data_IF_973650108300
#
_entry.id   IF_973650108300
#
_cell.length_a   1.000
_cell.length_b   1.000
_cell.length_c   1.000
_cell.angle_alpha   90.00
_cell.angle_beta   90.00
_cell.angle_gamma   90.00
#
_symmetry.space_group_name_H-M   'P 1'
#
loop_
_entity.id
_entity.type
_entity.pdbx_description
1 polymer ?
#
# COMPACT_ATOMS: atom_id res chain seq x y z
N UNK A 1 -0.67 -6.72 -9.18
CA UNK A 1 0.19 -7.10 -8.52
C UNK A 1 -0.38 -8.49 -7.47
N UNK A 2 1.07 -9.34 -7.38
CA UNK A 2 0.24 -10.41 -6.51
C UNK A 2 0.28 -10.61 -5.08
N UNK A 3 -0.20 -11.46 -4.35
CA UNK A 3 -0.18 -11.58 -3.10
C UNK A 3 1.37 -11.65 -2.19
N UNK A 4 2.21 -12.23 -2.69
CA UNK A 4 3.81 -11.95 -2.32
C UNK A 4 4.24 -10.76 -2.31
N UNK A 5 4.17 -10.04 -3.60
CA UNK A 5 4.27 -8.42 -3.43
C UNK A 5 4.04 -7.36 -2.76
N UNK A 6 2.43 -7.94 -2.53
CA UNK A 6 1.90 -6.74 -1.75
C UNK A 6 2.55 -7.45 -0.57
N UNK A 7 2.56 -8.03 0.17
CA UNK A 7 3.25 -8.81 1.16
C UNK A 7 4.91 -8.15 1.97
N UNK A 8 5.58 -8.65 0.55
CA UNK A 8 6.64 -7.91 0.34
C UNK A 8 7.16 -6.53 0.77
N UNK A 9 6.04 -5.90 0.32
CA UNK A 9 5.94 -4.41 -0.19
C UNK A 9 5.35 -3.84 1.44
N UNK A 10 4.39 -4.84 2.28
CA UNK A 10 4.21 -4.29 3.33
C UNK A 10 5.35 -4.47 4.01
N UNK A 11 5.76 -5.61 4.09
CA UNK A 11 7.29 -5.64 5.14
C UNK A 11 8.46 -4.58 5.29
N UNK A 12 8.57 -4.20 3.68
CA UNK A 12 9.01 -3.20 3.79
C UNK A 12 8.85 -1.58 4.43
N UNK A 13 7.67 -1.67 4.03
CA UNK A 13 7.10 -0.24 4.63
C UNK A 13 7.00 -0.26 6.36
N UNK A 14 6.57 -1.63 7.01
CA UNK A 14 6.76 -1.97 8.45
C UNK A 14 8.04 -1.63 9.17
N UNK A 15 9.10 -1.86 7.96
CA UNK A 15 10.61 -2.02 8.35
C UNK A 15 11.16 -0.61 8.26
N UNK A 16 11.02 -0.03 7.55
CA UNK A 16 10.93 1.90 7.34
C UNK A 16 10.43 2.27 8.64
N UNK A 17 8.71 1.95 8.90
CA UNK A 17 8.30 2.49 9.86
C UNK A 17 8.96 2.32 11.01
N UNK A 18 8.81 1.34 11.63
CA UNK A 18 9.42 0.54 12.73
C UNK A 18 11.30 1.22 13.29
N UNK A 19 11.79 1.19 12.33
CA UNK A 19 13.10 1.23 11.94
C UNK A 19 13.87 0.08 12.82
N UNK A 20 12.95 -1.47 12.15
CA UNK A 20 13.51 -2.38 12.59
C UNK A 20 13.62 -3.40 11.11
N UNK A 21 15.31 -4.26 10.95
CA UNK A 21 15.11 -4.72 9.56
C UNK A 21 14.67 -5.93 9.98
N UNK A 22 14.94 -6.49 11.56
CA UNK A 22 14.76 -7.51 12.40
C UNK A 22 14.10 -7.19 13.27
N UNK A 23 12.92 -8.28 13.84
CA UNK A 23 12.38 -7.71 14.93
C UNK A 23 13.37 -8.59 16.17
N UNK A 24 13.03 -7.68 17.57
CA UNK A 24 13.91 -8.33 18.69
C UNK A 24 12.41 -9.60 19.03
N UNK A 25 12.70 -11.10 19.75
CA UNK A 25 11.34 -12.00 20.28
C UNK A 25 10.56 -11.36 20.49
N UNK A 26 10.48 -9.61 21.82
CA UNK A 26 9.47 -9.44 22.20
C UNK A 26 8.77 -8.59 21.69
N UNK A 27 9.23 -8.02 20.58
CA UNK A 27 8.61 -7.26 19.06
C UNK A 27 7.98 -8.06 18.06
N UNK A 28 8.37 -9.43 17.95
CA UNK A 28 7.75 -10.08 16.72
C UNK A 28 6.42 -10.16 16.49
N UNK A 29 5.85 -10.26 17.21
CA UNK A 29 4.53 -10.50 17.21
C UNK A 29 4.11 -9.43 16.97
N UNK A 30 4.16 -8.38 17.55
CA UNK A 30 3.59 -6.98 16.89
C UNK A 30 4.19 -6.44 15.48
N UNK A 31 5.51 -6.95 15.12
CA UNK A 31 5.53 -6.48 13.81
C UNK A 31 5.18 -7.33 13.04
N UNK A 32 4.95 -8.88 13.04
CA UNK A 32 4.41 -9.79 12.03
C UNK A 32 2.93 -9.23 11.76
N UNK A 33 2.31 -8.73 12.70
CA UNK A 33 0.76 -8.40 13.00
C UNK A 33 0.52 -7.15 12.21
N UNK A 34 2.05 -6.33 11.99
CA UNK A 34 1.32 -5.16 11.59
C UNK A 34 1.37 -5.50 9.91
N UNK A 35 2.64 -6.20 9.86
CA UNK A 35 2.72 -6.76 8.34
C UNK A 35 1.56 -7.66 7.59
N UNK A 36 1.06 -7.93 8.43
CA UNK A 36 -0.74 -8.82 7.97
C UNK A 36 -1.35 -7.80 8.14
N UNK A 37 -1.59 -6.81 8.77
CA UNK A 37 -2.68 -5.85 8.49
C UNK A 37 -2.92 -5.01 7.63
N UNK A 38 -1.05 -4.48 7.15
CA UNK A 38 -0.69 -3.49 6.07
C UNK A 38 -1.03 -4.46 4.80
N UNK A 39 -0.72 -5.42 4.70
CA UNK A 39 -1.02 -6.45 3.49
C UNK A 39 -2.48 -6.29 3.27
N UNK A 40 -3.45 -6.87 4.25
CA UNK A 40 -4.64 -6.59 4.47
C UNK A 40 -5.31 -5.08 3.48
N UNK A 41 -5.07 -4.77 4.48
CA UNK A 41 -5.35 -3.16 3.76
C UNK A 41 -5.26 -3.02 2.81
N UNK A 42 -3.73 -3.20 1.86
CA UNK A 42 -3.45 -2.78 0.59
C UNK A 42 -4.32 -3.87 -0.29
N UNK A 43 -4.68 -5.36 0.16
CA UNK A 43 -5.39 -5.88 -0.72
C UNK A 43 -6.66 -5.84 -0.68
N UNK A 44 -7.45 -5.22 -0.04
CA UNK A 44 -8.75 -4.22 0.23
C UNK A 44 -8.74 -2.63 -0.87
N UNK A 45 -7.40 -2.20 -0.67
CA UNK A 45 -7.60 -1.16 -1.64
C UNK A 45 -7.50 -1.60 -3.36
N UNK A 46 -6.95 -2.34 -3.11
CA UNK A 46 -6.47 -3.03 -4.57
C UNK A 46 -7.56 -3.60 -5.62
N UNK A 47 -8.77 -4.41 -4.68
CA UNK A 47 -9.63 -5.01 -4.83
C UNK A 47 -11.23 -4.25 -5.11
N UNK A 48 -11.32 -2.66 -4.13
CA UNK A 48 -11.70 -1.89 -3.83
C UNK A 48 -11.64 -0.72 -5.29
N UNK A 49 -10.09 -1.04 -5.81
CA UNK A 49 -9.67 -0.05 -6.93
C UNK A 49 -9.97 -0.25 -8.41
N UNK A 50 -10.46 -1.78 -8.70
CA UNK A 50 -10.59 -2.86 -9.36
C UNK A 50 -11.97 -2.83 -9.47
N UNK A 51 -12.81 -2.71 -8.91
CA UNK A 51 -14.31 -3.05 -8.56
C UNK A 51 -14.92 -1.92 -9.34
N UNK A 52 -14.20 -0.49 -8.51
CA UNK A 52 -14.69 0.93 -8.82
C UNK A 52 -13.73 1.22 -10.12
N UNK A 53 -13.40 0.58 -10.88
CA UNK A 53 -12.50 1.11 -11.95
C UNK A 53 -13.20 -0.26 -13.21
N UNK A 54 -14.87 0.36 -13.80
CA UNK A 54 -14.76 -0.22 -14.77
C UNK A 54 -13.83 0.27 -16.10
N UNK A 55 -14.00 -0.79 -17.52
CA UNK A 55 -13.29 0.10 -18.10
C UNK A 55 -12.82 1.12 -18.58
N UNK A 56 -12.21 1.54 -18.12
CA UNK A 56 -11.93 3.48 -18.50
C UNK A 56 -10.68 3.49 -19.34
N UNK A 57 -10.46 4.63 -20.27
CA UNK A 57 -9.20 5.07 -21.08
C UNK A 57 -8.08 5.32 -19.58
N UNK A 58 -7.11 5.43 -20.49
CA UNK A 58 -6.12 5.64 -19.72
C UNK A 58 -5.81 7.52 -19.70
N UNK A 59 -6.30 8.18 -20.53
CA UNK A 59 -6.62 9.73 -20.29
C UNK A 59 -7.47 9.92 -19.09
N UNK A 60 -8.36 9.26 -18.95
CA UNK A 60 -9.20 9.60 -17.80
C UNK A 60 -8.45 9.54 -16.52
N UNK A 61 -7.66 8.47 -16.52
CA UNK A 61 -7.28 7.95 -15.29
C UNK A 61 -5.93 8.90 -14.88
N UNK A 62 -5.08 9.23 -16.35
CA UNK A 62 -3.77 10.48 -15.94
C UNK A 62 -4.53 11.46 -15.25
N UNK A 63 -5.45 12.30 -15.83
CA UNK A 63 -5.87 13.18 -15.23
C UNK A 63 -6.39 13.17 -14.37
N UNK A 64 -6.80 12.22 -13.55
CA UNK A 64 -7.34 11.94 -11.79
C UNK A 64 -5.73 12.52 -10.92
N UNK A 65 -4.90 11.25 -11.95
CA UNK A 65 -3.62 11.66 -10.95
C UNK A 65 -2.83 12.91 -10.70
N UNK A 66 -2.91 14.04 -12.57
CA UNK A 66 -2.59 15.37 -12.11
C UNK A 66 -3.12 15.80 -11.25
N UNK A 67 -4.78 15.77 -10.87
CA UNK A 67 -5.17 16.62 -10.26
C UNK A 67 -5.30 16.37 -8.98
N UNK A 68 -4.69 14.73 -8.42
CA UNK A 68 -4.19 14.73 -7.24
C UNK A 68 -3.00 15.17 -7.01
N UNK A 69 -2.11 15.07 -7.54
CA UNK A 69 -0.48 15.82 -7.50
C UNK A 69 -0.29 17.20 -7.39
N UNK A 70 -1.30 18.08 -8.06
CA UNK A 70 -1.89 19.27 -7.93
C UNK A 70 -2.25 19.80 -6.47
N UNK A 71 -3.22 19.00 -5.83
CA UNK A 71 -3.90 19.17 -4.75
C UNK A 71 -2.68 18.85 -3.33
N UNK A 72 -1.68 17.90 -3.96
CA UNK A 72 -1.27 17.33 -3.03
C UNK A 72 0.12 18.62 -3.14
N UNK A 73 0.62 18.63 -4.13
CA UNK A 73 1.59 19.74 -3.84
C UNK A 73 0.83 21.26 -4.64
N UNK A 74 0.15 21.72 -3.62
CA UNK A 74 -0.19 23.01 -4.09
C UNK A 74 1.08 24.00 -3.65
N UNK A 75 1.65 24.63 -4.65
CA UNK A 75 2.55 25.77 -4.55
C UNK A 75 2.28 26.71 -4.40
#
# INVERSE_FOLDING_TARGET
>A
MTDEEIRAASLQFVRKVSGFTKPSKTNEAAFLAAVEEVAAISRKLLTSLETNAPPRNREEEAAKARARAAQRFPT
#
